data_IF_319343512000
#
_entry.id   IF_319343512000
#
_cell.length_a   1.000
_cell.length_b   1.000
_cell.length_c   1.000
_cell.angle_alpha   90.00
_cell.angle_beta   90.00
_cell.angle_gamma   90.00
#
_symmetry.space_group_name_H-M   'P 1'
#
loop_
_entity.id
_entity.type
_entity.pdbx_description
1 polymer ?
#
# COMPACT_ATOMS: atom_id res chain seq x y z
N UNK A 1 -6.40 -10.38 23.08
CA UNK A 1 -4.88 -10.53 22.56
C UNK A 1 -4.84 -12.13 23.95
N UNK A 2 -5.82 -11.78 24.67
CA UNK A 2 -5.94 -12.93 26.01
C UNK A 2 -6.47 -14.55 25.34
N UNK A 3 -6.96 -14.26 24.26
CA UNK A 3 -6.78 -15.94 23.42
C UNK A 3 -5.81 -16.45 22.49
N UNK A 4 -4.83 -14.80 22.05
CA UNK A 4 -3.80 -15.96 21.17
C UNK A 4 -2.37 -15.22 21.67
N UNK A 5 -1.49 -15.89 21.76
CA UNK A 5 0.37 -15.60 22.37
C UNK A 5 0.67 -14.82 21.50
N UNK A 6 0.42 -13.38 20.97
CA UNK A 6 1.50 -12.59 20.00
C UNK A 6 2.78 -12.86 20.07
N UNK A 7 3.78 -13.42 20.87
CA UNK A 7 4.83 -14.15 20.46
C UNK A 7 4.76 -14.84 19.08
N UNK A 8 3.85 -15.91 19.49
CA UNK A 8 4.18 -16.84 17.98
C UNK A 8 3.87 -16.31 16.40
N UNK A 9 3.51 -15.08 16.69
CA UNK A 9 3.34 -14.18 15.82
C UNK A 9 4.40 -12.79 15.06
N UNK A 10 5.68 -12.45 16.34
CA UNK A 10 6.33 -12.22 16.09
C UNK A 10 7.24 -12.61 14.83
N UNK A 11 7.59 -12.16 13.83
CA UNK A 11 7.89 -12.72 12.90
C UNK A 11 9.05 -11.55 12.57
N UNK A 12 10.59 -12.11 12.15
CA UNK A 12 11.34 -11.09 11.64
C UNK A 12 11.24 -10.50 10.53
N UNK A 13 10.49 -9.98 9.86
CA UNK A 13 10.17 -10.16 8.86
C UNK A 13 9.55 -9.30 7.87
N UNK A 14 8.50 -8.67 7.52
CA UNK A 14 7.85 -7.87 6.80
C UNK A 14 8.47 -6.52 6.35
N UNK A 15 9.26 -6.08 7.36
CA UNK A 15 9.38 -4.68 7.40
C UNK A 15 10.71 -4.62 6.87
N UNK A 16 11.08 -4.00 5.30
CA UNK A 16 11.85 -3.92 4.54
C UNK A 16 12.88 -3.13 5.11
N UNK A 17 13.78 -4.25 5.61
CA UNK A 17 14.86 -3.46 5.78
C UNK A 17 15.02 -2.17 6.75
N UNK A 18 13.94 -2.10 7.88
CA UNK A 18 13.72 -0.60 8.80
C UNK A 18 14.03 -1.04 10.08
N UNK A 19 14.27 -1.89 10.59
CA UNK A 19 14.07 -2.49 11.88
C UNK A 19 15.57 -2.72 12.38
N UNK A 20 15.99 -1.95 13.24
CA UNK A 20 17.20 -2.34 14.37
C UNK A 20 16.94 -3.04 15.14
N UNK A 21 17.06 -4.47 15.33
CA UNK A 21 17.15 -5.53 16.30
C UNK A 21 15.70 -6.46 16.07
N UNK A 22 15.13 -7.34 17.25
CA UNK A 22 14.06 -8.57 16.67
C UNK A 22 12.97 -7.31 17.36
N UNK A 23 12.11 -6.94 16.10
CA UNK A 23 10.78 -6.60 15.97
C UNK A 23 9.75 -7.55 17.00
N UNK A 24 9.00 -6.74 17.30
CA UNK A 24 7.77 -7.06 17.92
C UNK A 24 6.68 -6.46 17.63
N UNK A 25 6.44 -6.63 16.51
CA UNK A 25 5.59 -6.40 15.22
C UNK A 25 3.96 -6.15 16.27
N UNK A 26 3.43 -5.65 16.05
CA UNK A 26 1.42 -5.50 16.27
C UNK A 26 0.58 -4.64 15.66
N UNK A 27 -0.26 -5.13 15.26
CA UNK A 27 -1.66 -4.68 14.46
C UNK A 27 -2.12 -3.60 14.70
N UNK A 28 -2.61 -2.41 14.33
CA UNK A 28 -3.43 -1.40 14.67
C UNK A 28 -4.36 -1.63 14.35
N UNK A 29 -5.54 -0.31 14.09
CA UNK A 29 -6.66 -0.17 13.41
C UNK A 29 -7.02 1.00 14.16
N UNK A 30 -6.59 1.99 13.01
CA UNK A 30 -7.00 3.03 13.85
C UNK A 30 -8.17 4.04 13.03
N UNK A 31 -8.55 3.55 11.92
CA UNK A 31 -10.14 3.66 11.29
C UNK A 31 -10.71 2.69 11.04
N UNK A 32 -12.34 2.62 10.47
CA UNK A 32 -13.09 1.80 9.83
C UNK A 32 -13.94 2.42 8.65
N UNK A 33 -13.79 1.86 7.85
CA UNK A 33 -14.52 1.97 6.55
C UNK A 33 -13.67 2.93 5.30
N UNK A 34 -14.28 3.28 4.20
CA UNK A 34 -13.41 4.07 3.07
C UNK A 34 -14.41 4.81 2.74
N UNK A 35 -14.42 6.38 2.28
CA UNK A 35 -15.52 6.96 2.05
C UNK A 35 -15.30 7.30 0.48
N UNK A 36 -14.51 6.23 -0.51
CA UNK A 36 -14.36 5.98 -1.45
C UNK A 36 -15.10 4.80 -1.65
N UNK A 37 -15.39 4.96 -3.46
CA UNK A 37 -16.12 4.00 -4.16
C UNK A 37 -15.15 3.44 -5.20
N UNK A 38 -14.08 3.46 -5.18
CA UNK A 38 -13.20 2.65 -6.27
C UNK A 38 -13.95 1.18 -6.75
N UNK A 39 -14.43 1.21 -7.73
CA UNK A 39 -15.12 0.36 -9.00
C UNK A 39 -14.95 -1.19 -8.60
N UNK A 40 -13.40 -1.46 -7.99
CA UNK A 40 -12.58 -2.86 -7.75
C UNK A 40 -12.71 -2.98 -6.40
N UNK A 41 -12.83 -2.01 -5.73
CA UNK A 41 -12.73 -2.83 -4.41
C UNK A 41 -14.05 -2.87 -3.65
N UNK A 42 -14.32 -3.94 -3.00
CA UNK A 42 -15.14 -4.33 -2.09
C UNK A 42 -15.92 -3.86 -0.55
N UNK A 43 -14.65 -2.90 -0.60
CA UNK A 43 -15.13 -1.57 0.85
C UNK A 43 -16.20 -1.56 0.90
N UNK A 44 -16.71 -0.74 -0.46
CA UNK A 44 -18.14 -0.17 0.05
C UNK A 44 -19.73 -0.62 -0.10
N UNK A 45 -19.29 -2.01 -0.36
CA UNK A 45 -20.23 -2.81 0.12
C UNK A 45 -20.08 -4.07 1.29
N UNK A 46 -19.21 -4.12 2.21
CA UNK A 46 -18.77 -4.69 3.18
C UNK A 46 -18.28 -3.84 4.52
N UNK A 47 -18.59 -2.63 4.29
CA UNK A 47 -17.96 -1.51 5.76
C UNK A 47 -18.61 -0.01 5.16
N UNK A 48 -20.00 0.00 4.32
CA UNK A 48 -20.06 1.36 3.42
C UNK A 48 -19.21 1.96 3.11
N UNK A 49 -19.74 3.29 2.73
CA UNK A 49 -18.63 4.52 2.62
C UNK A 49 -18.68 5.31 3.93
N UNK A 50 -19.06 4.92 4.85
CA UNK A 50 -19.08 5.63 6.33
C UNK A 50 -17.64 5.61 6.70
N UNK A 51 -16.65 6.59 7.10
CA UNK A 51 -15.72 6.65 7.50
C UNK A 51 -15.59 7.11 9.03
N UNK A 52 -14.84 6.24 9.84
CA UNK A 52 -14.67 6.36 11.72
C UNK A 52 -13.67 6.72 11.85
N UNK A 53 -13.07 7.38 12.03
CA UNK A 53 -11.92 7.91 13.32
C UNK A 53 -11.84 7.24 14.51
N UNK A 54 -10.65 6.79 15.38
CA UNK A 54 -10.75 6.96 16.45
C UNK A 54 -10.12 8.19 16.97
N UNK A 55 -10.40 8.61 18.26
CA UNK A 55 -9.59 9.43 19.30
C UNK A 55 -8.03 8.80 19.07
N UNK A 56 -7.43 10.20 18.62
CA UNK A 56 -5.86 9.47 18.51
C UNK A 56 -5.48 9.13 19.96
N UNK A 57 -6.07 9.47 20.96
CA UNK A 57 -5.38 8.85 22.43
C UNK A 57 -5.54 8.00 22.86
N UNK A 58 -7.04 7.57 22.39
CA UNK A 58 -7.08 6.11 22.26
C UNK A 58 -6.08 5.41 21.58
N UNK A 59 -5.76 5.36 20.86
CA UNK A 59 -4.87 4.78 19.89
C UNK A 59 -3.67 4.57 20.42
N UNK A 60 -3.36 6.13 21.65
CA UNK A 60 -1.45 5.86 21.80
C UNK A 60 -2.24 5.09 22.84
N UNK A 61 -3.22 5.23 23.81
CA UNK A 61 -3.14 4.27 24.83
C UNK A 61 -3.25 3.06 24.92
N UNK A 62 -3.60 2.66 23.18
CA UNK A 62 -3.57 1.35 23.19
C UNK A 62 -2.07 0.98 22.82
N UNK A 63 -1.17 1.86 22.17
CA UNK A 63 0.44 1.55 21.57
C UNK A 63 1.06 0.94 23.10
N UNK A 64 0.68 1.74 24.52
CA UNK A 64 1.16 2.05 25.69
C UNK A 64 1.34 0.77 25.76
N UNK A 65 -0.19 0.18 26.13
CA UNK A 65 -0.44 -0.77 26.65
C UNK A 65 -0.03 -1.95 25.78
N UNK A 66 0.31 -1.49 24.52
CA UNK A 66 0.70 -3.15 23.63
C UNK A 66 2.30 -3.13 24.13
N UNK A 67 3.07 -1.63 23.92
CA UNK A 67 4.09 -2.03 24.68
C UNK A 67 4.55 -2.54 25.94
N UNK A 68 3.84 -2.20 27.07
CA UNK A 68 3.98 -2.13 28.64
C UNK A 68 3.58 -3.55 28.82
N UNK A 69 2.53 -4.75 27.45
CA UNK A 69 2.20 -5.97 27.80
C UNK A 69 2.74 -7.30 27.31
N UNK A 70 3.47 -6.72 26.14
CA UNK A 70 4.07 -7.52 24.80
C UNK A 70 5.52 -7.17 24.50
N UNK A 71 5.86 -5.93 25.17
CA UNK A 71 7.59 -4.99 24.91
C UNK A 71 7.47 -4.69 23.32
N UNK A 72 6.15 -4.55 22.80
CA UNK A 72 5.96 -3.88 21.38
C UNK A 72 6.64 -3.18 20.65
N UNK A 73 7.59 -2.92 19.81
CA UNK A 73 8.41 -1.87 19.36
C UNK A 73 8.42 -1.73 18.19
N UNK A 74 7.18 -2.52 17.09
CA UNK A 74 6.82 -1.98 15.44
C UNK A 74 5.37 -2.16 15.56
N UNK A 75 4.81 -0.71 14.94
CA UNK A 75 2.86 -1.08 14.55
C UNK A 75 2.73 -1.11 12.80
N UNK A 76 1.85 -2.01 12.97
CA UNK A 76 1.42 -2.05 11.42
C UNK A 76 -0.24 -1.74 11.90
N UNK A 77 -0.42 -0.31 10.94
CA UNK A 77 -1.69 0.12 10.24
C UNK A 77 -2.63 -0.36 9.36
N UNK A 78 -3.55 -1.40 9.59
CA UNK A 78 -3.83 -2.31 8.90
C UNK A 78 -5.66 -1.62 8.38
N UNK A 79 -5.36 -0.31 8.41
CA UNK A 79 -6.55 0.35 7.64
C UNK A 79 -6.47 0.43 6.52
N UNK A 80 -7.94 0.16 5.82
CA UNK A 80 -8.48 0.36 4.52
C UNK A 80 -7.95 1.46 4.04
N UNK A 81 -8.17 3.04 4.88
CA UNK A 81 -6.89 3.63 4.55
C UNK A 81 -7.20 4.78 5.76
N UNK A 82 -5.61 4.60 6.35
CA UNK A 82 -5.59 4.90 7.62
C UNK A 82 -5.58 6.94 7.67
N UNK A 83 -5.31 7.48 6.42
CA UNK A 83 -5.18 8.94 6.90
C UNK A 83 -5.63 9.49 5.93
N UNK A 84 -6.73 10.51 6.14
CA UNK A 84 -7.65 11.09 5.29
C UNK A 84 -7.64 12.27 5.68
N UNK A 85 -7.57 12.54 6.98
CA UNK A 85 -7.67 14.36 7.59
C UNK A 85 -5.93 14.81 8.19
N UNK A 86 -5.39 15.49 7.46
CA UNK A 86 -4.36 16.06 7.73
C UNK A 86 -4.38 16.32 9.44
N UNK A 87 -5.03 16.95 10.38
CA UNK A 87 -5.22 17.25 11.62
C UNK A 87 -5.14 16.27 12.35
N UNK A 88 -6.18 14.86 12.34
CA UNK A 88 -6.06 13.83 12.77
C UNK A 88 -4.41 12.80 12.50
N UNK A 89 -4.10 13.27 11.69
CA UNK A 89 -2.51 12.14 11.97
C UNK A 89 -1.46 13.83 12.47
N UNK A 90 -1.43 14.91 12.98
CA UNK A 90 -1.00 15.63 13.42
C UNK A 90 -1.20 15.60 14.88
N UNK A 91 -2.50 14.89 15.33
CA UNK A 91 -3.00 15.24 16.51
C UNK A 91 -2.68 13.57 17.07
N UNK A 92 -2.22 12.76 16.34
CA UNK A 92 -1.61 11.35 16.26
C UNK A 92 -0.24 11.50 17.10
N UNK A 93 0.34 12.44 16.18
CA UNK A 93 2.10 12.55 16.31
C UNK A 93 2.17 13.10 17.24
N UNK A 94 1.48 14.83 17.45
CA UNK A 94 1.90 14.82 19.05
C UNK A 94 1.52 14.33 20.25
N UNK A 95 0.19 13.59 19.90
CA UNK A 95 -0.04 12.49 21.15
C UNK A 95 0.74 11.90 21.36
N UNK A 96 1.45 10.72 20.55
CA UNK A 96 2.91 10.37 20.78
C UNK A 96 4.27 11.20 20.99
N UNK A 97 4.37 11.90 20.98
CA UNK A 97 5.76 13.19 21.70
C UNK A 97 5.29 13.76 23.18
N UNK A 98 4.25 14.23 23.13
CA UNK A 98 3.80 14.52 24.19
C UNK A 98 3.83 13.09 25.68
N UNK A 99 3.45 11.69 25.25
CA UNK A 99 4.08 10.93 26.38
C UNK A 99 5.37 10.52 26.03
N UNK A 100 6.24 10.91 25.36
CA UNK A 100 7.43 10.38 24.75
C UNK A 100 7.24 9.41 24.59
N UNK A 101 6.64 8.39 23.72
CA UNK A 101 6.88 7.22 22.96
C UNK A 101 7.73 7.32 21.43
N UNK A 102 9.11 7.54 21.55
CA UNK A 102 9.65 7.36 20.73
C UNK A 102 10.72 6.54 20.04
N UNK A 103 10.92 5.48 21.15
CA UNK A 103 11.48 3.94 20.88
C UNK A 103 10.58 3.09 19.68
N UNK A 104 9.44 3.82 19.48
CA UNK A 104 8.94 2.74 18.27
C UNK A 104 8.94 3.02 16.95
N UNK A 105 8.48 1.94 16.35
CA UNK A 105 8.90 2.23 14.70
C UNK A 105 7.11 2.02 14.38
N UNK A 106 6.65 2.49 13.22
CA UNK A 106 4.96 2.30 12.73
C UNK A 106 5.15 2.47 11.46
N UNK A 107 4.12 1.90 10.54
CA UNK A 107 3.92 1.86 9.11
C UNK A 107 2.67 1.52 8.09
N UNK A 108 2.34 2.13 7.20
CA UNK A 108 1.09 2.35 6.77
C UNK A 108 1.65 1.09 5.42
N UNK A 109 1.15 -0.01 5.81
CA UNK A 109 1.74 -1.21 4.96
C UNK A 109 0.17 -0.78 3.68
N UNK A 110 -0.60 -1.05 4.12
CA UNK A 110 -1.85 -0.63 3.34
C UNK A 110 -1.93 0.46 2.83
N UNK A 111 -2.57 0.56 1.25
CA UNK A 111 -2.06 1.98 0.25
C UNK A 111 -2.72 2.99 1.03
N UNK A 112 -2.06 3.83 1.15
CA UNK A 112 -2.12 5.13 1.75
C UNK A 112 -2.28 6.18 1.12
N UNK A 113 -3.29 6.94 0.70
CA UNK A 113 -3.38 8.12 -0.21
C UNK A 113 -2.53 9.71 -0.15
N UNK A 114 -2.22 10.34 -0.83
CA UNK A 114 -1.19 11.43 -1.01
C UNK A 114 -1.85 12.75 -0.24
N UNK A 115 -3.45 12.54 -0.50
CA UNK A 115 -3.99 14.06 -0.31
C UNK A 115 -3.92 14.67 1.22
N UNK A 116 -3.74 13.97 1.95
CA UNK A 116 -3.59 14.56 3.66
C UNK A 116 -1.89 14.56 3.94
N UNK A 117 -0.96 14.16 3.52
CA UNK A 117 0.50 13.99 3.46
C UNK A 117 1.14 14.78 2.36
N UNK A 118 0.65 16.15 2.90
CA UNK A 118 1.79 17.18 2.73
C UNK A 118 3.02 17.13 3.40
N UNK A 119 4.30 18.23 3.45
CA UNK A 119 5.73 18.16 4.06
C UNK A 119 5.52 18.25 5.31
N UNK A 120 4.35 19.41 6.05
CA UNK A 120 4.03 19.11 7.46
C UNK A 120 4.02 17.73 8.15
N UNK A 121 2.68 17.06 6.80
CA UNK A 121 1.92 15.92 7.93
C UNK A 121 3.23 14.60 7.52
N UNK A 122 3.95 14.29 6.59
CA UNK A 122 4.95 13.57 6.05
C UNK A 122 6.47 13.99 6.91
N UNK A 123 6.45 15.22 7.15
CA UNK A 123 7.77 15.81 8.43
C UNK A 123 7.40 14.90 10.16
N UNK A 124 5.73 15.29 10.31
CA UNK A 124 5.21 14.66 11.90
C UNK A 124 5.24 13.30 11.76
N UNK A 125 5.05 12.35 11.10
CA UNK A 125 4.60 10.92 11.27
C UNK A 125 6.22 10.67 11.06
N UNK A 126 7.11 11.21 10.18
CA UNK A 126 8.77 10.74 10.24
C UNK A 126 9.44 10.96 11.75
N UNK A 127 9.19 11.81 12.43
CA UNK A 127 9.57 12.38 13.23
C UNK A 127 8.78 11.54 14.36
N UNK A 128 7.83 10.79 14.04
CA UNK A 128 6.74 10.07 15.11
C UNK A 128 7.05 9.18 15.08
N UNK A 129 8.62 8.40 14.37
CA UNK A 129 8.62 6.70 14.03
C UNK A 129 8.03 5.98 12.42
N UNK A 130 7.00 6.85 12.00
CA UNK A 130 6.69 5.95 10.81
C UNK A 130 8.00 6.20 10.42
N UNK A 131 8.39 5.07 9.54
CA UNK A 131 9.40 4.63 8.77
C UNK A 131 9.13 4.28 7.05
N UNK A 132 7.99 3.37 7.05
CA UNK A 132 7.26 3.37 5.59
C UNK A 132 6.15 3.70 5.86
N UNK A 133 5.92 3.80 4.13
CA UNK A 133 4.32 4.39 3.16
C UNK A 133 4.07 3.98 2.16
N UNK A 134 2.99 2.92 2.28
CA UNK A 134 3.05 2.41 0.69
C UNK A 134 1.50 3.34 0.52
N UNK A 135 1.91 3.58 -0.55
CA UNK A 135 1.18 4.50 -1.79
C UNK A 135 0.45 3.33 -2.62
N UNK A 136 -0.64 3.81 -3.01
CA UNK A 136 -1.87 2.89 -4.05
C UNK A 136 -1.94 3.82 -4.93
N UNK A 137 -1.45 4.37 -6.25
CA UNK A 137 -2.30 5.18 -7.21
C UNK A 137 -2.73 3.72 -7.97
N UNK A 138 -2.86 2.87 -8.24
CA UNK A 138 -3.44 1.80 -8.89
C UNK A 138 -3.50 1.93 -10.52
N UNK A 139 -3.16 2.83 -10.97
CA UNK A 139 -2.67 3.25 -13.02
C UNK A 139 -2.06 4.93 -12.61
N UNK A 140 -1.24 4.74 -13.93
CA UNK A 140 -0.42 6.05 -14.21
C UNK A 140 -1.14 6.45 -15.20
N UNK A 141 -2.34 6.10 -15.70
CA UNK A 141 -3.67 6.55 -16.36
C UNK A 141 -4.42 7.18 -15.97
N UNK A 142 -4.79 8.34 -15.94
CA UNK A 142 -5.69 8.99 -16.06
C UNK A 142 -7.17 8.95 -16.28
N UNK A 143 -6.79 8.42 -17.30
CA UNK A 143 -8.53 7.67 -18.00
C UNK A 143 -8.57 6.34 -17.43
N UNK A 144 -8.00 5.56 -17.09
CA UNK A 144 -8.21 4.53 -16.09
C UNK A 144 -8.04 4.30 -14.56
N UNK A 145 -7.83 5.80 -13.96
CA UNK A 145 -8.27 6.56 -12.53
C UNK A 145 -9.64 6.49 -12.64
N UNK A 146 -9.83 7.52 -13.58
CA UNK A 146 -11.55 7.69 -13.55
C UNK A 146 -12.58 6.59 -13.94
N UNK A 147 -11.95 6.19 -14.52
CA UNK A 147 -13.34 4.98 -15.36
C UNK A 147 -13.03 3.84 -13.86
N UNK A 148 -12.17 3.61 -12.76
CA UNK A 148 -12.01 2.87 -11.67
C UNK A 148 -12.78 4.29 -10.68
N UNK A 149 -12.95 4.79 -10.53
CA UNK A 149 -13.40 5.89 -9.89
C UNK A 149 -12.38 6.22 -8.85
N UNK A 150 -11.06 6.33 -9.11
CA UNK A 150 -10.34 6.45 -8.15
C UNK A 150 -9.56 7.58 -8.52
N UNK A 151 -10.07 8.39 -7.15
CA UNK A 151 -9.89 10.19 -7.42
C UNK A 151 -8.78 10.50 -6.51
N UNK A 152 -7.56 10.01 -7.42
CA UNK A 152 -6.12 10.31 -7.12
C UNK A 152 -5.62 11.38 -8.46
N UNK A 153 -5.25 12.40 -7.80
CA UNK A 153 -4.00 13.49 -8.30
C UNK A 153 -2.82 12.91 -8.83
N UNK A 154 -2.48 12.89 -10.06
CA UNK A 154 -1.06 12.24 -10.13
C UNK A 154 -0.20 12.70 -9.82
N UNK A 155 0.00 14.18 -10.73
CA UNK A 155 0.84 15.56 -9.89
C UNK A 155 0.92 15.59 -8.78
N UNK A 156 0.14 15.54 -7.73
CA UNK A 156 -0.06 15.64 -6.51
C UNK A 156 0.82 14.42 -5.91
N UNK A 157 0.06 13.20 -5.77
CA UNK A 157 0.74 12.01 -5.53
C UNK A 157 2.28 12.17 -5.55
N UNK A 158 2.87 12.46 -6.86
CA UNK A 158 4.01 12.84 -7.56
C UNK A 158 5.05 13.36 -6.35
N UNK A 159 4.36 14.83 -6.41
CA UNK A 159 4.82 15.68 -5.35
C UNK A 159 5.11 14.95 -3.75
N UNK A 160 4.18 14.39 -3.26
CA UNK A 160 3.91 13.95 -1.69
C UNK A 160 5.11 12.36 -1.83
N UNK A 161 4.98 11.92 -2.84
CA UNK A 161 6.16 11.16 -3.18
C UNK A 161 7.60 11.47 -3.56
N UNK A 162 8.19 12.39 -3.54
CA UNK A 162 9.07 13.36 -3.69
C UNK A 162 9.44 13.83 -2.49
N UNK A 163 8.61 14.44 -1.92
CA UNK A 163 9.00 14.46 -0.29
C UNK A 163 8.73 13.38 0.49
N UNK A 164 8.27 13.20 0.85
CA UNK A 164 8.28 11.33 1.38
C UNK A 164 9.71 10.50 1.60
N UNK A 165 10.24 10.43 -0.16
CA UNK A 165 11.65 9.93 -0.10
C UNK A 165 12.63 11.31 -0.02
N UNK A 166 12.42 12.14 -0.10
CA UNK A 166 13.56 13.36 0.66
C UNK A 166 13.48 13.37 2.34
N UNK A 167 12.47 13.13 2.92
CA UNK A 167 12.70 12.90 4.26
C UNK A 167 13.23 11.99 4.93
N UNK A 168 13.21 10.86 3.84
CA UNK A 168 13.80 9.52 4.27
C UNK A 168 12.76 8.45 4.33
N UNK A 169 11.43 8.22 4.16
CA UNK A 169 10.75 7.51 4.33
C UNK A 169 10.89 6.12 3.67
N UNK A 170 10.81 5.32 3.88
CA UNK A 170 10.44 4.36 2.73
C UNK A 170 9.41 4.05 1.83
N UNK A 171 9.66 4.39 0.82
CA UNK A 171 8.10 4.34 -0.11
C UNK A 171 8.64 3.34 -1.11
N UNK A 172 6.94 2.79 -1.01
CA UNK A 172 6.14 1.80 -1.81
C UNK A 172 4.81 2.30 -2.56
N UNK A 173 4.95 1.48 -4.11
CA UNK A 173 4.05 2.07 -4.89
C UNK A 173 3.18 0.62 -4.79
N UNK A 174 1.96 0.96 -5.07
CA UNK A 174 0.95 -0.31 -5.48
C UNK A 174 0.27 0.00 -6.82
N UNK A 175 0.44 -1.01 -7.78
CA UNK A 175 0.09 -0.33 -9.08
C UNK A 175 -1.06 -1.90 -9.25
N UNK A 176 -2.14 -1.96 -9.75
CA UNK A 176 -3.19 -2.74 -10.71
C UNK A 176 -2.81 -2.90 -11.50
N UNK A 177 -2.76 -3.64 -12.96
CA UNK A 177 -2.93 -3.63 -14.23
C UNK A 177 -3.90 -4.69 -15.06
N UNK A 178 -4.58 -3.93 -15.84
CA UNK A 178 -5.64 -4.83 -16.69
C UNK A 178 -6.73 -4.96 -16.13
N UNK A 179 -7.15 -4.16 -15.82
CA UNK A 179 -8.91 -3.65 -15.30
C UNK A 179 -9.39 -4.36 -16.92
N UNK A 180 -10.62 -4.39 -16.97
CA UNK A 180 -11.11 -4.37 -17.75
C UNK A 180 -11.44 -3.40 -19.30
N UNK A 181 -11.27 -2.21 -19.09
CA UNK A 181 -11.51 -1.06 -20.29
C UNK A 181 -9.82 -0.76 -20.52
N UNK A 182 -8.58 -1.39 -19.94
CA UNK A 182 -7.50 -0.40 -20.48
C UNK A 182 -7.10 -1.09 -21.83
N UNK A 183 -6.03 -0.39 -22.48
CA UNK A 183 -5.72 -0.40 -23.15
C UNK A 183 -3.70 -0.85 -22.81
N UNK A 184 -3.17 -1.49 -24.22
CA UNK A 184 -1.89 -1.63 -23.93
C UNK A 184 -1.28 -0.30 -23.63
N UNK A 185 -1.61 0.78 -23.85
CA UNK A 185 -1.04 2.30 -23.62
C UNK A 185 -1.18 2.35 -22.28
N UNK A 186 -2.83 1.91 -21.71
CA UNK A 186 -2.85 2.13 -20.46
C UNK A 186 -2.08 1.76 -19.00
N UNK A 187 -1.96 0.31 -19.29
CA UNK A 187 -1.11 -0.85 -18.80
C UNK A 187 0.66 -0.10 -18.91
N UNK A 188 1.06 0.61 -20.04
CA UNK A 188 2.41 0.96 -19.97
C UNK A 188 2.20 2.13 -19.55
N UNK A 189 1.23 3.23 -19.45
CA UNK A 189 1.64 4.26 -18.32
C UNK A 189 1.84 4.08 -17.16
N UNK A 190 0.79 3.03 -16.57
CA UNK A 190 1.04 2.42 -15.34
C UNK A 190 2.29 1.88 -14.79
N UNK A 191 3.16 1.18 -15.73
CA UNK A 191 4.67 0.78 -15.76
C UNK A 191 5.62 1.81 -15.80
N UNK A 192 5.35 2.39 -16.86
CA UNK A 192 6.30 3.34 -17.09
C UNK A 192 6.30 4.53 -15.89
N UNK A 193 5.02 4.74 -14.72
CA UNK A 193 5.10 5.78 -13.82
C UNK A 193 5.67 5.59 -12.34
N UNK A 194 5.71 3.89 -12.10
CA UNK A 194 6.42 3.12 -11.21
C UNK A 194 8.09 3.22 -11.53
N UNK A 195 8.36 2.95 -12.27
CA UNK A 195 9.80 3.09 -13.29
C UNK A 195 10.08 4.50 -13.41
N UNK A 196 9.49 5.66 -13.81
CA UNK A 196 10.07 7.11 -13.46
C UNK A 196 10.03 7.59 -12.01
N UNK A 197 9.28 6.61 -11.23
CA UNK A 197 9.00 7.06 -9.35
C UNK A 197 10.56 6.67 -9.04
N UNK A 198 10.68 5.32 -9.53
CA UNK A 198 11.98 4.30 -8.92
C UNK A 198 13.25 5.48 -9.30
N UNK A 199 13.50 6.14 -10.52
CA UNK A 199 14.59 6.16 -11.34
C UNK A 199 14.75 7.69 -10.44
N UNK A 200 13.58 8.43 -10.15
CA UNK A 200 13.31 9.49 -9.57
C UNK A 200 13.53 10.05 -8.32
N UNK A 201 13.10 9.46 -7.64
CA UNK A 201 12.46 9.32 -6.41
C UNK A 201 13.42 8.43 -5.38
N UNK A 202 13.88 7.36 -5.86
CA UNK A 202 14.28 6.12 -5.36
C UNK A 202 13.64 5.58 -4.47
N UNK A 203 12.51 5.63 -4.92
CA UNK A 203 11.35 4.68 -4.08
C UNK A 203 11.93 3.42 -3.55
N UNK A 204 11.34 2.48 -3.16
CA UNK A 204 12.32 1.28 -2.11
C UNK A 204 11.45 0.24 -2.85
N UNK A 205 10.44 0.33 -2.95
CA UNK A 205 9.18 -1.21 -3.69
C UNK A 205 8.46 -0.86 -4.33
N UNK A 206 8.03 -1.56 -5.78
CA UNK A 206 6.67 -1.37 -6.41
C UNK A 206 6.01 -2.74 -6.54
N UNK A 207 4.88 -2.62 -6.63
CA UNK A 207 4.26 -3.64 -7.12
C UNK A 207 2.75 -3.69 -8.10
N UNK A 208 3.18 -4.28 -8.79
CA UNK A 208 2.18 -4.59 -10.39
C UNK A 208 1.35 -5.66 -10.01
N UNK A 209 0.24 -6.14 -9.18
CA UNK A 209 -0.95 -6.93 -9.36
C UNK A 209 -1.86 -6.63 -10.31
N UNK A 210 -2.12 -8.21 -10.92
CA UNK A 210 -3.10 -8.04 -12.20
C UNK A 210 -4.40 -8.08 -11.50
N UNK A 211 -5.23 -7.47 -12.50
CA UNK A 211 -6.61 -6.86 -11.69
C UNK A 211 -7.57 -8.67 -11.62
N UNK A 212 -7.90 -8.98 -10.24
CA UNK A 212 -8.60 -9.82 -9.75
C UNK A 212 -9.85 -9.24 -9.50
N UNK A 213 -10.88 -9.27 -10.17
CA UNK A 213 -12.77 -8.81 -9.40
C UNK A 213 -12.73 -9.68 -8.12
N UNK A 214 -13.18 -9.04 -7.46
CA UNK A 214 -13.48 -10.04 -5.70
C UNK A 214 -14.54 -9.29 -5.86
N UNK A 215 -15.60 -10.25 -4.87
CA UNK A 215 -16.68 -10.00 -5.09
C UNK A 215 -17.33 -9.17 -3.94
N UNK A 216 -18.59 -8.30 -4.47
CA UNK A 216 -18.69 -7.60 -3.84
C UNK A 216 -18.53 -6.18 -4.59
N UNK A 217 -17.55 -5.78 -5.49
CA UNK A 217 -16.59 -5.04 -6.45
C UNK A 217 -18.18 -4.63 -6.94
N UNK A 218 -17.89 -3.19 -7.49
CA UNK A 218 -18.71 -3.13 -8.87
C UNK A 218 -18.71 -3.50 -10.37
N UNK A 219 -17.10 -3.68 -10.61
CA UNK A 219 -16.57 -4.44 -11.24
C UNK A 219 -16.97 -6.08 -11.62
N UNK A 220 -17.10 -6.49 -10.12
CA UNK A 220 -17.36 -8.25 -10.11
C UNK A 220 -18.83 -8.20 -10.34
N UNK A 221 -19.48 -7.23 -10.33
CA UNK A 221 -21.05 -7.22 -10.45
C UNK A 221 -21.10 -7.37 -11.61
N UNK A 222 -20.51 -6.24 -12.32
CA UNK A 222 -20.33 -5.82 -13.87
C UNK A 222 -19.93 -7.12 -14.76
N UNK A 223 -18.89 -8.07 -14.77
CA UNK A 223 -18.16 -9.40 -15.24
C UNK A 223 -19.22 -10.30 -15.22
N UNK A 224 -19.96 -10.39 -14.14
CA UNK A 224 -21.02 -11.96 -13.51
C UNK A 224 -22.09 -11.18 -14.67
N UNK A 225 -22.52 -10.07 -14.42
CA UNK A 225 -23.69 -9.97 -15.53
C UNK A 225 -23.21 -10.09 -16.79
N UNK A 226 -22.34 -9.69 -17.56
CA UNK A 226 -21.46 -9.74 -19.08
C UNK A 226 -21.36 -11.41 -18.94
N UNK A 227 -22.02 -12.62 -17.85
CA UNK A 227 -21.52 -13.79 -18.12
C UNK A 227 -19.60 -14.11 -18.28
N UNK A 228 -18.76 -12.93 -17.75
CA UNK A 228 -17.06 -13.11 -18.47
C UNK A 228 -16.57 -13.64 -16.83
N UNK A 229 -17.44 -14.17 -16.17
CA UNK A 229 -16.68 -14.98 -15.10
C UNK A 229 -17.91 -15.82 -13.99
N UNK A 230 -17.43 -17.25 -14.25
CA UNK A 230 -18.42 -18.01 -13.32
C UNK A 230 -17.80 -18.58 -11.62
N UNK A 231 -18.98 -18.09 -10.82
CA UNK A 231 -18.27 -18.50 -9.49
C UNK A 231 -17.77 -19.87 -9.14
N UNK A 232 -16.88 -20.50 -9.48
CA UNK A 232 -16.80 -22.03 -8.98
C UNK A 232 -15.17 -22.01 -9.01
N UNK A 233 -14.25 -23.60 -8.36
CA UNK A 233 -13.13 -23.50 -7.96
C UNK A 233 -12.03 -22.86 -9.25
N UNK A 234 -12.38 -23.11 -10.46
CA UNK A 234 -11.23 -22.18 -11.10
C UNK A 234 -11.21 -20.92 -11.37
N UNK A 235 -12.42 -20.14 -11.21
CA UNK A 235 -12.56 -18.89 -10.39
C UNK A 235 -11.59 -18.19 -9.23
N UNK A 236 -12.17 -18.75 -8.10
CA UNK A 236 -11.21 -18.61 -7.15
C UNK A 236 -9.45 -19.16 -7.15
N UNK A 237 -8.73 -20.47 -8.38
CA UNK A 237 -7.82 -20.34 -8.44
C UNK A 237 -7.02 -19.19 -9.10
N UNK A 238 -8.44 -18.67 -10.34
CA UNK A 238 -8.03 -17.73 -11.18
C UNK A 238 -7.69 -16.22 -10.39
N UNK A 239 -8.20 -15.40 -8.91
CA UNK A 239 -7.69 -14.61 -8.25
C UNK A 239 -6.22 -14.91 -7.49
N UNK A 240 -5.66 -16.30 -7.78
CA UNK A 240 -4.18 -16.12 -7.53
C UNK A 240 -3.38 -15.62 -8.32
N UNK A 241 -3.72 -15.47 -9.77
CA UNK A 241 -3.23 -14.84 -10.64
C UNK A 241 -2.46 -12.95 -10.18
N UNK A 242 -3.39 -12.62 -9.28
CA UNK A 242 -2.98 -11.20 -8.69
C UNK A 242 -1.60 -11.04 -8.05
N UNK A 243 -1.19 -11.60 -7.94
CA UNK A 243 0.27 -12.17 -7.55
C UNK A 243 1.10 -13.60 -8.28
N UNK A 244 0.69 -14.34 -8.41
CA UNK A 244 1.17 -15.61 -9.27
C UNK A 244 1.77 -15.20 -10.91
N UNK A 245 2.61 -14.91 -10.78
CA UNK A 245 3.05 -14.85 -12.17
C UNK A 245 2.74 -15.91 -12.93
N UNK A 246 2.91 -17.32 -12.62
CA UNK A 246 2.92 -18.24 -13.32
C UNK A 246 1.96 -18.72 -13.71
N UNK A 247 0.21 -18.26 -13.47
CA UNK A 247 -0.96 -18.33 -13.96
C UNK A 247 -1.60 -16.92 -14.45
N UNK A 248 -0.98 -16.44 -15.09
CA UNK A 248 -1.39 -15.12 -15.99
C UNK A 248 -2.62 -15.04 -16.31
N UNK A 249 -4.16 -14.58 -15.52
CA UNK A 249 -5.09 -15.06 -16.37
C UNK A 249 -5.78 -13.24 -16.49
N UNK A 250 -6.27 -12.55 -17.46
CA UNK A 250 -6.26 -11.33 -17.90
C UNK A 250 -8.47 -11.55 -17.64
N UNK A 251 -8.51 -10.43 -17.40
CA UNK A 251 -10.46 -9.93 -17.51
C UNK A 251 -10.26 -8.68 -18.05
N UNK A 252 -9.14 -8.24 -18.99
CA UNK A 252 -8.85 -7.42 -19.58
C UNK A 252 -9.48 -7.24 -21.37
N UNK A 253 -10.50 -6.54 -21.69
CA UNK A 253 -10.71 -7.07 -22.85
C UNK A 253 -9.88 -6.34 -23.96
N UNK A 254 -8.66 -6.12 -24.04
CA UNK A 254 -7.84 -5.24 -24.68
C UNK A 254 -6.57 -6.17 -24.88
N UNK A 255 -6.21 -6.79 -23.33
CA UNK A 255 -4.86 -6.78 -23.26
C UNK A 255 -4.87 -8.36 -22.36
N UNK A 256 -4.38 -9.26 -23.03
CA UNK A 256 -4.02 -10.43 -22.65
C UNK A 256 -3.57 -11.39 -21.24
N UNK A 257 -3.58 -11.99 -20.77
CA UNK A 257 -2.76 -12.03 -19.07
C UNK A 257 -1.36 -12.56 -19.35
N UNK A 258 -0.99 -13.09 -20.76
CA UNK A 258 0.56 -13.41 -20.96
C UNK A 258 1.14 -12.05 -21.30
N UNK A 259 0.29 -10.83 -21.94
CA UNK A 259 0.72 -9.94 -22.42
C UNK A 259 1.13 -8.90 -20.52
N UNK A 260 0.16 -9.24 -19.91
CA UNK A 260 0.41 -8.49 -18.46
C UNK A 260 1.25 -9.20 -17.74
N UNK A 261 1.31 -10.27 -18.00
CA UNK A 261 2.28 -10.52 -17.27
C UNK A 261 4.25 -10.40 -17.69
N UNK A 262 4.00 -10.28 -19.00
CA UNK A 262 5.50 -9.39 -19.66
C UNK A 262 5.62 -8.13 -18.89
N UNK A 263 4.43 -7.52 -18.90
CA UNK A 263 4.86 -5.91 -18.28
C UNK A 263 4.76 -6.06 -16.70
N UNK A 264 4.34 -6.72 -15.83
CA UNK A 264 5.16 -7.04 -14.77
C UNK A 264 6.63 -7.62 -14.99
N UNK A 265 7.14 -7.84 -15.33
CA UNK A 265 8.52 -8.55 -15.57
C UNK A 265 9.01 -7.54 -15.92
N UNK A 266 8.99 -6.28 -17.23
CA UNK A 266 9.56 -5.47 -17.03
C UNK A 266 9.14 -4.48 -16.30
N UNK A 267 8.56 -4.10 -15.92
CA UNK A 267 7.79 -3.16 -14.80
C UNK A 267 9.20 -3.45 -13.30
N UNK A 268 8.79 -4.66 -12.79
CA UNK A 268 9.62 -4.84 -11.90
C UNK A 268 11.27 -4.79 -12.63
N UNK A 269 11.85 -5.46 -13.29
CA UNK A 269 12.98 -5.39 -13.57
C UNK A 269 13.75 -4.13 -13.91
N UNK A 270 12.99 -3.08 -14.36
CA UNK A 270 13.33 -1.92 -14.34
C UNK A 270 12.93 -0.88 -13.59
N UNK A 271 12.33 -1.27 -12.40
CA UNK A 271 11.90 -0.43 -11.25
C UNK A 271 13.26 -0.86 -10.42
N UNK A 272 13.25 -1.78 -10.15
CA UNK A 272 14.46 -2.89 -9.21
C UNK A 272 15.76 -1.97 -9.93
N UNK A 273 16.22 -2.00 -11.27
CA UNK A 273 17.04 -1.47 -11.50
C UNK A 273 17.48 0.00 -11.27
N UNK A 274 16.49 0.59 -11.41
CA UNK A 274 16.58 1.89 -10.72
C UNK A 274 16.35 2.39 -9.83
N UNK A 275 16.11 1.40 -8.56
CA UNK A 275 16.06 1.57 -6.72
C UNK A 275 17.44 1.22 -6.95
N UNK A 276 18.07 0.06 -7.25
CA UNK A 276 19.72 -0.29 -6.64
C UNK A 276 20.74 1.04 -7.79
N UNK A 277 20.51 1.51 -9.23
CA UNK A 277 21.61 2.27 -9.45
C UNK A 277 21.92 3.22 -9.07
N UNK A 278 20.44 4.00 -8.42
CA UNK A 278 20.39 5.44 -8.59
C UNK A 278 20.43 5.62 -6.63
N UNK A 279 20.81 4.23 -5.73
CA UNK A 279 21.15 4.25 -4.45
C UNK A 279 22.10 3.09 -4.26
N UNK A 280 23.71 3.02 -4.93
CA UNK A 280 24.02 1.78 -4.46
C UNK A 280 24.56 0.80 -3.30
N UNK A 281 23.90 1.82 -2.02
CA UNK A 281 24.71 1.63 -0.55
C UNK A 281 22.83 0.54 -0.68
N UNK A 282 22.07 0.21 -1.16
CA UNK A 282 21.03 -0.54 -1.41
C UNK A 282 21.93 -2.07 -1.50
N UNK A 283 22.70 -2.14 -2.65
CA UNK A 283 23.36 -3.11 -2.83
C UNK A 283 23.60 -3.69 -1.38
N UNK A 284 25.22 -3.03 -0.81
CA UNK A 284 25.82 -3.29 0.05
C UNK A 284 24.64 -3.90 1.10
N UNK A 285 23.68 -3.05 1.47
CA UNK A 285 22.87 -3.37 2.51
C UNK A 285 22.54 -4.73 2.47
N UNK A 286 22.00 -5.15 1.25
CA UNK A 286 21.61 -5.96 1.20
C UNK A 286 22.58 -7.85 0.92
N UNK A 287 23.66 -7.64 0.48
CA UNK A 287 24.43 -8.31 0.40
C UNK A 287 24.95 -8.70 1.84
N UNK A 288 25.29 -7.61 3.52
CA UNK A 288 25.48 -7.66 4.63
C UNK A 288 24.13 -8.36 5.41
N UNK A 289 22.62 -8.37 4.54
CA UNK A 289 21.98 -9.01 5.45
C UNK A 289 21.31 -7.71 6.60
N UNK A 290 21.98 -6.51 6.03
CA UNK A 290 21.60 -5.35 7.01
C UNK A 290 20.92 -4.93 6.38
N UNK A 291 19.31 -5.18 6.72
CA UNK A 291 17.67 -4.46 6.09
C UNK A 291 17.38 -3.95 7.25
#
# INVERSE_FOLDING_TARGET
>A
WHLLKPENYFTNSFTIGLAKGKLRNMPILATRGCPYQCTFCSSPTMWTTRYIMRDPKEIVDEIEWLIKEYEANDFEFFDLTAIIKKSWILDFCNELKKREINNITWQLPVGTRSEALDEEALKAIYDSGCAYICYAPESGSEKSLNMIKKRVKLDRLVESIKVAAKIGHTVKLNFIIGFPHETLIDCLKSVFFGIYCSFRFGIYDVNYAMFSPYPGSELFEKLKKEKKLDLNDNYFKKLMAYQDVTQPHSYCDHVSGRTIAILRFIGFSFCYIGIYITRPIRIYKLLKGCF
#
